data_IF_110301238096
#
_entry.id   IF_110301238096
#
_cell.length_a   1.000
_cell.length_b   1.000
_cell.length_c   1.000
_cell.angle_alpha   90.00
_cell.angle_beta   90.00
_cell.angle_gamma   90.00
#
_symmetry.space_group_name_H-M   'P 1'
#
loop_
_entity.id
_entity.type
_entity.pdbx_description
1 polymer ?
#
# COMPACT_ATOMS: atom_id res chain seq x y z
N UNK A 1 -8.92 -5.76 -21.36
CA UNK A 1 -7.79 -5.76 -20.70
C UNK A 1 -7.27 -6.67 -19.54
N UNK A 2 -6.33 -7.37 -19.32
CA UNK A 2 -5.96 -8.37 -18.12
C UNK A 2 -6.39 -7.83 -16.79
N UNK A 3 -7.18 -8.60 -15.89
CA UNK A 3 -7.05 -8.44 -14.60
C UNK A 3 -5.51 -7.76 -13.80
N UNK A 4 -4.01 -8.38 -14.68
CA UNK A 4 -2.88 -8.05 -14.44
C UNK A 4 -2.37 -6.60 -14.46
N UNK A 5 -3.03 -5.68 -15.23
CA UNK A 5 -2.87 -4.21 -14.93
C UNK A 5 -3.41 -3.43 -13.79
N UNK A 6 -4.23 -4.07 -12.93
CA UNK A 6 -4.52 -3.57 -11.91
C UNK A 6 -3.48 -3.58 -10.81
N UNK A 7 -2.75 -4.51 -10.70
CA UNK A 7 -2.02 -5.78 -9.75
C UNK A 7 -0.70 -4.50 -9.55
N UNK A 8 -0.05 -3.99 -11.16
CA UNK A 8 1.11 -3.30 -11.23
C UNK A 8 0.91 -2.15 -10.81
N UNK A 9 -0.58 -1.44 -11.13
CA UNK A 9 -0.42 0.14 -10.74
C UNK A 9 -0.90 -0.09 -9.14
N UNK A 10 -1.49 -1.36 -8.64
CA UNK A 10 -1.62 -0.84 -6.82
C UNK A 10 -0.14 -1.16 -6.15
N UNK A 11 0.69 -2.00 -6.97
CA UNK A 11 2.32 -2.24 -6.47
C UNK A 11 3.05 -0.75 -6.32
N UNK A 12 2.45 -0.15 -7.22
CA UNK A 12 3.35 1.32 -8.07
C UNK A 12 3.08 2.59 -6.54
N UNK A 13 1.05 2.39 -6.41
CA UNK A 13 0.55 3.37 -5.60
C UNK A 13 1.47 2.78 -4.09
N UNK A 14 1.38 1.64 -3.90
CA UNK A 14 1.61 0.92 -2.48
C UNK A 14 3.41 1.17 -2.35
N UNK A 15 3.96 1.61 -3.46
CA UNK A 15 5.23 1.98 -3.22
C UNK A 15 5.67 3.03 -2.22
N UNK A 16 4.61 3.94 -3.66
CA UNK A 16 4.76 5.49 -3.25
C UNK A 16 4.23 6.11 -1.83
N UNK A 17 2.99 5.27 -1.05
CA UNK A 17 2.10 5.40 0.02
C UNK A 17 3.51 5.10 1.01
N UNK A 18 4.29 4.02 0.83
CA UNK A 18 4.98 3.59 2.05
C UNK A 18 6.21 4.32 2.07
N UNK A 19 7.09 4.80 0.73
CA UNK A 19 8.00 6.10 0.99
C UNK A 19 7.68 6.96 1.17
N UNK A 20 6.47 7.68 1.26
CA UNK A 20 5.90 9.33 1.71
C UNK A 20 5.94 8.59 3.53
N UNK A 21 5.31 8.13 3.40
CA UNK A 21 5.24 7.76 5.06
C UNK A 21 6.70 7.30 5.88
N UNK A 22 7.53 6.42 5.14
CA UNK A 22 8.76 6.41 5.78
C UNK A 22 9.53 7.61 5.98
N UNK A 23 9.43 8.72 4.67
CA UNK A 23 10.07 9.86 4.94
C UNK A 23 9.87 11.00 5.78
N UNK A 24 8.27 11.08 5.85
CA UNK A 24 7.72 12.34 6.33
C UNK A 24 6.70 11.88 7.78
N UNK A 25 7.01 10.30 7.95
CA UNK A 25 5.86 9.80 9.42
C UNK A 25 6.80 9.13 10.16
N UNK A 26 7.74 9.48 10.22
CA UNK A 26 9.27 9.10 11.67
C UNK A 26 9.41 7.76 11.11
N UNK A 27 9.79 7.29 10.16
CA UNK A 27 10.08 5.80 9.51
C UNK A 27 9.24 5.09 9.33
N UNK A 28 7.83 5.70 9.40
CA UNK A 28 6.81 4.34 9.17
C UNK A 28 6.43 4.14 7.88
N UNK A 29 6.48 2.55 7.87
CA UNK A 29 6.45 1.31 6.29
C UNK A 29 4.65 1.41 6.99
N UNK A 30 3.83 1.99 6.27
CA UNK A 30 2.28 1.86 6.11
C UNK A 30 2.08 0.14 5.65
N UNK A 31 2.09 -0.44 4.51
CA UNK A 31 2.20 -1.89 4.59
C UNK A 31 3.35 -2.76 5.14
N UNK A 32 3.99 -2.55 5.87
CA UNK A 32 5.30 -3.80 6.39
C UNK A 32 4.83 -3.56 7.73
N UNK A 33 3.91 -4.41 8.65
CA UNK A 33 3.92 -4.33 9.91
C UNK A 33 4.64 -4.86 10.76
N UNK A 34 5.41 -6.04 9.68
CA UNK A 34 6.56 -6.86 10.58
C UNK A 34 7.96 -5.84 11.05
N UNK A 35 7.90 -4.71 10.04
CA UNK A 35 9.01 -3.47 9.85
C UNK A 35 8.31 -2.92 11.42
N UNK A 36 7.48 -2.28 11.11
CA UNK A 36 6.95 -1.45 12.15
C UNK A 36 6.65 -2.01 13.86
N UNK A 37 6.54 -3.31 13.83
CA UNK A 37 6.84 -4.22 15.01
C UNK A 37 8.08 -4.43 15.39
N UNK A 38 9.28 -4.45 14.32
CA UNK A 38 10.07 -4.63 14.96
C UNK A 38 10.81 -3.01 15.32
N UNK A 39 10.84 -2.26 14.39
CA UNK A 39 11.16 -1.12 15.18
C UNK A 39 10.50 -0.35 16.24
N UNK A 40 9.51 -0.47 16.64
CA UNK A 40 8.79 -0.44 17.90
C UNK A 40 9.59 -1.30 19.09
N UNK A 41 9.94 -2.36 18.78
CA UNK A 41 10.01 -3.19 19.66
C UNK A 41 11.68 -2.63 20.00
N UNK A 42 12.45 -2.39 18.96
CA UNK A 42 14.11 -1.99 19.36
C UNK A 42 13.89 -0.71 20.04
N UNK A 43 13.06 0.38 19.62
CA UNK A 43 12.76 1.58 20.37
C UNK A 43 12.37 0.87 22.12
N UNK A 44 11.58 0.05 22.42
CA UNK A 44 11.09 -0.15 23.64
C UNK A 44 12.51 -0.92 24.47
N UNK A 45 13.33 -1.33 24.16
CA UNK A 45 14.55 -2.13 24.47
C UNK A 45 15.42 -1.14 24.62
N UNK A 46 15.97 -0.28 23.52
CA UNK A 46 16.54 1.04 23.65
C UNK A 46 16.19 2.18 23.48
N UNK A 47 15.60 3.11 25.16
CA UNK A 47 14.88 4.19 25.03
C UNK A 47 15.84 6.03 23.96
N UNK A 48 17.23 5.59 24.37
CA UNK A 48 17.95 6.28 23.83
C UNK A 48 18.55 6.63 22.27
N UNK A 49 17.70 5.59 21.40
CA UNK A 49 17.52 5.21 20.23
C UNK A 49 16.82 6.24 19.30
N UNK A 50 16.23 7.21 20.10
CA UNK A 50 15.74 8.30 19.53
C UNK A 50 14.52 7.46 18.47
N UNK A 51 13.80 6.19 18.37
CA UNK A 51 13.00 5.69 17.76
C UNK A 51 11.58 5.86 18.78
N UNK A 52 10.57 6.08 18.18
CA UNK A 52 9.28 6.54 19.39
C UNK A 52 8.44 5.27 19.18
N UNK A 53 8.87 4.72 20.59
CA UNK A 53 8.29 2.93 21.14
C UNK A 53 6.25 3.29 20.10
N UNK A 54 5.63 3.96 21.19
CA UNK A 54 4.23 4.64 21.23
C UNK A 54 3.81 4.37 19.82
N UNK A 55 4.56 5.11 18.68
CA UNK A 55 4.10 5.86 17.99
C UNK A 55 4.08 4.55 16.75
N UNK A 56 5.09 3.83 16.64
CA UNK A 56 4.88 1.77 16.04
C UNK A 56 4.24 1.05 16.52
N UNK A 57 4.27 0.63 17.54
CA UNK A 57 3.15 -0.41 18.06
C UNK A 57 1.44 -0.04 18.44
N UNK A 58 1.66 1.17 18.46
CA UNK A 58 0.20 1.51 18.17
C UNK A 58 -0.58 1.55 17.10
N UNK A 59 0.47 1.68 16.63
CA UNK A 59 0.22 1.41 14.36
C UNK A 59 0.33 0.22 14.26
N UNK A 60 0.58 -0.73 14.71
CA UNK A 60 0.70 -2.06 14.45
C UNK A 60 -0.87 -2.55 15.48
N UNK A 61 -1.18 -2.25 16.57
CA UNK A 61 -2.21 -2.62 17.00
C UNK A 61 -3.57 -2.11 16.45
N UNK A 62 -3.55 -0.63 16.05
CA UNK A 62 -4.59 -0.13 14.77
C UNK A 62 -4.47 -1.02 14.22
N UNK A 63 -3.85 -1.17 13.24
CA UNK A 63 -3.80 -2.41 12.00
C UNK A 63 -4.67 -3.71 12.49
N UNK A 64 -4.08 -4.40 13.42
CA UNK A 64 -4.92 -5.62 13.72
C UNK A 64 -6.12 -4.95 13.86
N UNK A 65 -6.49 -4.25 14.81
CA UNK A 65 -7.93 -4.04 14.86
C UNK A 65 -8.63 -3.69 13.33
N UNK A 66 -8.14 -3.40 12.89
CA UNK A 66 -8.76 -2.41 11.70
C UNK A 66 -9.29 -3.72 10.52
N UNK A 67 -8.04 -4.24 9.96
CA UNK A 67 -8.07 -5.62 9.73
C UNK A 67 -8.88 -6.90 10.06
N UNK A 68 -9.03 -6.76 11.28
CA UNK A 68 -10.21 -7.78 12.20
C UNK A 68 -11.68 -7.14 11.66
N UNK A 69 -11.67 -6.10 12.08
CA UNK A 69 -13.40 -5.34 12.18
C UNK A 69 -13.76 -4.97 10.47
N UNK A 70 -13.03 -4.67 9.53
CA UNK A 70 -12.81 -5.16 8.43
C UNK A 70 -13.26 -6.66 8.06
N UNK A 71 -12.83 -7.15 7.96
CA UNK A 71 -12.77 -8.79 7.96
C UNK A 71 -14.39 -9.46 8.39
N UNK A 72 -14.58 -8.92 9.69
CA UNK A 72 -16.06 -8.98 10.04
C UNK A 72 -17.28 -8.76 9.83
N UNK A 73 -17.06 -7.22 9.27
CA UNK A 73 -17.59 -6.42 7.95
C UNK A 73 -18.37 -7.05 6.60
N UNK A 74 -16.64 -7.47 6.49
CA UNK A 74 -16.88 -8.09 4.64
C UNK A 74 -18.09 -9.14 4.67
N UNK A 75 -17.34 -10.29 5.93
CA UNK A 75 -18.05 -11.70 5.88
C UNK A 75 -19.56 -11.48 6.00
N UNK A 76 -19.83 -10.42 7.04
CA UNK A 76 -21.15 -10.56 7.04
C UNK A 76 -22.02 -9.76 6.09
N UNK A 77 -21.47 -8.81 4.75
CA UNK A 77 -21.83 -8.25 3.83
C UNK A 77 -21.88 -8.65 2.66
N UNK A 78 -20.85 -9.79 2.70
CA UNK A 78 -20.44 -10.73 1.42
C UNK A 78 -21.97 -11.42 1.21
N UNK A 79 -22.97 -11.63 1.99
CA UNK A 79 -24.61 -12.46 1.79
C UNK A 79 -24.55 -11.25 1.70
N UNK A 80 -24.83 -9.98 1.28
CA UNK A 80 -26.23 -9.18 0.32
C UNK A 80 -25.76 -8.78 -0.90
N UNK A 81 -24.59 -8.25 -1.39
CA UNK A 81 -24.06 -7.72 -2.09
C UNK A 81 -22.44 -7.63 -2.67
N UNK A 82 -22.13 -7.92 -3.76
CA UNK A 82 -20.55 -8.33 -4.01
C UNK A 82 -20.48 -7.33 -4.17
N UNK A 83 -19.33 -5.76 -3.39
CA UNK A 83 -18.71 -4.75 -4.02
C UNK A 83 -17.77 -5.41 -5.04
N UNK A 84 -17.92 -4.18 -6.54
CA UNK A 84 -17.15 -4.02 -7.45
C UNK A 84 -15.66 -3.74 -7.08
N UNK A 85 -15.05 -4.11 -7.42
CA UNK A 85 -13.24 -3.97 -7.29
C UNK A 85 -13.21 -2.31 -7.78
N UNK A 86 -14.01 -2.04 -8.71
CA UNK A 86 -13.99 -0.65 -9.17
C UNK A 86 -13.99 0.52 -7.29
N UNK A 87 -15.15 0.12 -6.94
CA UNK A 87 -15.76 1.03 -5.72
C UNK A 87 -14.32 0.81 -4.60
N UNK A 88 -13.87 -0.22 -4.49
CA UNK A 88 -12.59 -0.41 -3.61
C UNK A 88 -11.24 0.78 -4.57
N UNK A 89 -11.40 0.48 -5.50
CA UNK A 89 -10.19 1.44 -5.92
C UNK A 89 -10.29 3.08 -5.80
N UNK A 90 -11.48 3.13 -6.20
CA UNK A 90 -11.99 5.05 -5.68
C UNK A 90 -12.27 5.24 -4.43
N UNK A 91 -12.63 4.43 -3.23
CA UNK A 91 -12.43 4.64 -2.03
C UNK A 91 -10.86 5.17 -1.63
N UNK A 92 -9.94 3.57 -2.34
CA UNK A 92 -8.45 3.87 -1.98
C UNK A 92 -8.09 5.51 -2.46
N UNK A 93 -8.05 5.76 -3.50
CA UNK A 93 -8.22 7.33 -4.28
C UNK A 93 -8.59 8.30 -3.44
N UNK A 94 -9.84 8.41 -2.60
CA UNK A 94 -10.62 9.45 -2.02
C UNK A 94 -9.76 9.19 -0.40
N UNK A 95 -9.54 8.04 -0.17
CA UNK A 95 -8.52 8.10 1.19
C UNK A 95 -7.46 8.84 1.15
N UNK A 96 -6.37 8.35 0.36
CA UNK A 96 -4.91 8.62 -0.43
C UNK A 96 -4.92 10.16 -0.48
N UNK A 97 -6.21 10.86 -0.77
CA UNK A 97 -6.42 12.32 -1.29
C UNK A 97 -6.25 13.00 -0.01
N UNK A 98 -7.32 13.11 0.54
CA UNK A 98 -7.68 13.01 2.34
C UNK A 98 -6.20 13.03 2.98
N UNK A 99 -5.27 11.92 3.06
CA UNK A 99 -4.39 11.62 3.75
C UNK A 99 -3.32 12.25 2.96
N UNK A 100 -2.85 12.73 1.42
CA UNK A 100 -2.27 13.84 1.13
C UNK A 100 -2.23 15.27 1.90
N UNK A 101 -3.48 15.42 1.98
CA UNK A 101 -3.96 17.28 1.68
C UNK A 101 -4.18 17.01 3.58
N UNK A 102 -4.29 16.00 4.28
CA UNK A 102 -4.04 16.55 5.68
C UNK A 102 -2.75 16.34 6.24
N UNK A 103 -2.31 15.28 5.69
CA UNK A 103 -0.47 14.99 6.21
C UNK A 103 0.54 16.38 5.50
N UNK A 104 0.12 17.17 4.29
CA UNK A 104 0.81 18.07 4.18
C UNK A 104 0.06 19.62 5.31
N UNK A 105 -1.35 19.52 5.07
CA UNK A 105 -1.47 20.45 6.33
C UNK A 105 -0.64 20.54 7.25
N UNK A 106 -0.37 19.25 8.20
CA UNK A 106 -0.15 18.96 9.72
C UNK A 106 1.64 19.41 9.61
N UNK A 107 2.01 18.92 8.58
CA UNK A 107 3.32 19.14 8.43
C UNK A 107 3.78 20.68 8.02
N UNK A 108 3.13 21.46 7.16
CA UNK A 108 3.02 22.20 7.21
C UNK A 108 3.21 23.51 8.25
N UNK A 109 2.21 23.06 9.08
CA UNK A 109 1.94 23.92 10.20
C UNK A 109 2.26 23.28 11.99
N UNK A 110 3.70 22.34 11.59
CA UNK A 110 4.29 21.56 12.41
C UNK A 110 3.38 20.75 13.48
N UNK A 111 2.32 19.76 13.39
CA UNK A 111 1.63 19.40 13.62
C UNK A 111 1.73 18.27 14.27
N UNK A 112 3.14 17.73 13.43
CA UNK A 112 3.38 16.42 12.99
C UNK A 112 4.37 16.25 14.16
N UNK A 113 4.42 15.78 15.81
CA UNK A 113 4.66 14.99 16.78
C UNK A 113 4.88 13.65 16.55
N UNK A 114 5.73 13.01 16.36
CA UNK A 114 5.95 11.36 17.02
C UNK A 114 5.19 10.64 18.02
N UNK A 115 5.05 11.17 19.31
CA UNK A 115 4.26 11.19 20.30
C UNK A 115 3.01 11.85 20.20
N UNK A 116 2.55 12.49 19.06
CA UNK A 116 1.53 12.99 18.96
C UNK A 116 0.18 12.12 18.48
N UNK A 117 -1.41 12.52 19.26
CA UNK A 117 -2.51 12.38 18.38
C UNK A 117 -2.51 12.05 16.76
N UNK A 118 -2.25 13.82 16.36
CA UNK A 118 -2.24 14.00 14.80
C UNK A 118 -1.72 12.81 13.64
N UNK A 119 -0.16 12.71 14.46
CA UNK A 119 0.62 12.11 13.82
C UNK A 119 0.43 10.64 13.61
N UNK A 120 -0.39 9.92 14.69
CA UNK A 120 -0.74 9.21 14.27
C UNK A 120 -2.11 9.17 13.98
N UNK A 121 -3.17 9.94 13.96
CA UNK A 121 -4.18 9.74 12.83
C UNK A 121 -3.87 9.50 11.88
N UNK A 122 -3.05 10.49 11.35
CA UNK A 122 -2.57 10.46 10.05
C UNK A 122 -2.34 9.33 9.37
N UNK A 123 -1.38 8.54 9.88
CA UNK A 123 -0.05 7.37 9.32
C UNK A 123 -1.33 6.33 9.34
N UNK A 124 -2.42 6.45 10.75
CA UNK A 124 -3.36 5.37 10.73
C UNK A 124 -4.67 5.74 9.59
N UNK A 125 -5.02 6.58 8.83
CA UNK A 125 -5.38 7.25 7.44
C UNK A 125 -4.43 6.66 6.80
N UNK A 126 -3.34 6.50 6.45
CA UNK A 126 -2.60 6.20 5.44
C UNK A 126 -2.35 4.84 5.17
N UNK A 127 -2.61 3.72 6.06
CA UNK A 127 -2.70 2.11 6.36
C UNK A 127 -4.47 1.85 5.64
N UNK A 128 -5.40 2.42 5.72
CA UNK A 128 -6.36 2.07 5.46
C UNK A 128 -6.50 1.80 3.53
N UNK A 129 -5.67 2.61 2.82
CA UNK A 129 -5.79 2.49 1.78
C UNK A 129 -4.52 1.45 0.98
N UNK A 130 -3.63 1.23 2.00
CA UNK A 130 -2.34 0.41 1.90
C UNK A 130 -3.27 -1.18 2.08
N UNK A 131 -4.17 -1.44 3.10
CA UNK A 131 -5.06 -2.53 3.15
C UNK A 131 -5.70 -2.51 2.58
N UNK A 132 -7.17 -1.79 1.57
CA UNK A 132 -7.53 -2.12 0.64
C UNK A 132 -6.98 -2.72 -0.85
N UNK A 133 -5.77 -1.98 -1.14
CA UNK A 133 -4.93 -2.83 -2.44
C UNK A 133 -4.55 -3.72 -1.92
N UNK A 134 -4.22 -4.45 -0.59
CA UNK A 134 -3.96 -5.70 -0.40
C UNK A 134 -5.03 -6.55 -0.70
N UNK A 135 -6.26 -6.50 -0.08
CA UNK A 135 -6.83 -6.83 -0.33
C UNK A 135 -7.73 -6.92 -1.73
N UNK A 136 -7.49 -6.23 -2.16
CA UNK A 136 -8.03 -5.82 -4.22
C UNK A 136 -7.40 -6.84 -4.62
N UNK A 137 -5.82 -7.33 -4.13
CA UNK A 137 -4.61 -7.66 -5.19
C UNK A 137 -5.57 -9.23 -4.61
N UNK A 138 -5.45 -9.64 -3.47
CA UNK A 138 -5.32 -10.83 -2.99
C UNK A 138 -6.66 -11.45 -3.60
N UNK A 139 -8.04 -10.94 -3.09
CA UNK A 139 -8.78 -11.37 -4.19
C UNK A 139 -9.06 -11.44 -5.58
N UNK A 140 -8.20 -10.96 -6.87
CA UNK A 140 -8.62 -10.66 -7.93
C UNK A 140 -7.43 -11.93 -9.03
N UNK A 141 -6.24 -12.36 -7.94
CA UNK A 141 -5.00 -13.03 -8.66
C UNK A 141 -5.02 -13.94 -8.40
N UNK A 142 -4.80 -15.42 -9.39
CA UNK A 142 -4.68 -16.45 -8.95
C UNK A 142 -3.30 -16.74 -8.29
N UNK A 143 -1.99 -15.96 -8.96
CA UNK A 143 -0.99 -15.37 -7.94
C UNK A 143 -1.05 -14.62 -7.13
N UNK A 144 -1.04 -14.59 -5.43
CA UNK A 144 -1.51 -13.48 -4.15
C UNK A 144 -0.16 -12.86 -4.37
N UNK A 145 -0.45 -11.46 -4.13
CA UNK A 145 0.96 -10.39 -4.67
C UNK A 145 0.45 -8.94 -3.29
N UNK A 146 0.26 -9.17 -2.14
CA UNK A 146 0.10 -8.46 -1.57
C UNK A 146 1.66 -7.92 -0.42
N UNK A 147 1.69 -6.61 -0.02
CA UNK A 147 2.87 -6.00 0.82
C UNK A 147 3.49 -7.12 1.70
N UNK A 148 2.71 -7.62 2.52
CA UNK A 148 2.91 -9.02 3.30
C UNK A 148 3.27 -10.26 2.63
N UNK A 149 3.16 -10.15 1.26
CA UNK A 149 3.52 -10.88 0.28
C UNK A 149 5.04 -10.83 -0.83
N UNK A 150 5.21 -9.41 -0.48
CA UNK A 150 6.65 -8.92 -0.66
C UNK A 150 7.76 -9.84 -0.74
N UNK A 151 7.60 -10.06 0.54
CA UNK A 151 8.72 -11.20 0.91
C UNK A 151 8.54 -12.59 0.26
N UNK A 152 7.49 -13.39 0.26
CA UNK A 152 6.82 -14.45 -0.38
C UNK A 152 7.26 -14.25 -2.22
N UNK A 153 6.69 -12.79 -2.40
CA UNK A 153 7.33 -12.95 -4.13
C UNK A 153 8.37 -12.63 -4.70
N UNK A 154 9.60 -11.98 -3.58
CA UNK A 154 11.06 -12.24 -3.90
C UNK A 154 11.35 -13.70 -3.73
N UNK A 155 11.38 -14.53 -2.66
CA UNK A 155 11.12 -16.17 -2.48
C UNK A 155 10.73 -16.83 -4.14
N UNK A 156 9.32 -16.32 -4.36
CA UNK A 156 9.01 -17.01 -5.43
C UNK A 156 9.76 -16.68 -6.89
N UNK A 157 10.32 -15.76 -6.59
CA UNK A 157 11.12 -14.90 -7.68
C UNK A 157 12.54 -15.66 -7.95
N UNK A 158 12.98 -15.63 -7.24
CA UNK A 158 14.32 -16.14 -7.17
C UNK A 158 14.19 -17.70 -7.56
N UNK A 159 13.13 -18.42 -6.56
CA UNK A 159 13.16 -19.94 -6.83
C UNK A 159 12.88 -20.24 -9.00
N UNK A 160 11.60 -18.95 -9.15
CA UNK A 160 11.44 -19.49 -10.82
C UNK A 160 12.70 -18.99 -11.43
N UNK A 161 13.61 -17.97 -11.03
CA UNK A 161 15.14 -17.98 -11.38
C UNK A 161 16.64 -18.40 -11.47
N UNK A 162 15.98 -19.61 -10.74
CA UNK A 162 16.80 -20.65 -10.39
C UNK A 162 16.70 -22.23 -11.39
N UNK A 163 14.66 -22.17 -11.71
CA UNK A 163 14.05 -23.11 -12.24
C UNK A 163 14.57 -22.89 -13.50
N UNK A 164 14.69 -21.77 -14.32
CA UNK A 164 15.55 -21.23 -15.44
C UNK A 164 16.77 -22.39 -15.68
N UNK A 165 17.30 -22.34 -14.85
CA UNK A 165 18.83 -23.49 -15.00
C UNK A 165 18.23 -24.88 -15.26
N UNK A 166 17.20 -25.57 -15.15
CA UNK A 166 16.56 -26.95 -14.77
C UNK A 166 15.41 -26.75 -15.79
N UNK A 167 15.13 -26.07 -16.64
CA UNK A 167 14.12 -25.69 -17.59
C UNK A 167 12.68 -25.88 -16.97
N UNK A 168 12.56 -25.92 -15.88
CA UNK A 168 11.09 -25.84 -15.01
C UNK A 168 10.28 -24.66 -14.74
N UNK A 169 11.28 -23.07 -14.93
CA UNK A 169 10.59 -22.56 -14.75
C UNK A 169 9.14 -21.95 -15.39
N UNK A 170 8.51 -21.56 -14.58
CA UNK A 170 7.19 -20.67 -14.92
C UNK A 170 7.40 -19.10 -15.36
N UNK A 171 7.39 -18.88 -16.99
CA UNK A 171 8.17 -17.95 -17.59
C UNK A 171 7.17 -16.57 -16.91
N UNK A 172 5.87 -17.19 -16.80
CA UNK A 172 4.59 -15.87 -17.00
C UNK A 172 4.39 -15.64 -15.54
N UNK A 173 4.60 -16.34 -14.16
CA UNK A 173 4.98 -16.14 -13.06
C UNK A 173 6.31 -15.42 -12.79
N UNK A 174 6.98 -15.67 -13.33
CA UNK A 174 8.79 -15.05 -13.05
C UNK A 174 8.50 -13.81 -13.64
N UNK A 175 8.03 -13.04 -14.64
CA UNK A 175 7.63 -12.07 -15.25
C UNK A 175 6.75 -11.08 -14.56
N UNK A 176 5.51 -11.71 -13.98
CA UNK A 176 4.39 -11.00 -13.42
C UNK A 176 5.76 -10.71 -12.11
N UNK A 177 6.39 -11.30 -10.91
CA UNK A 177 6.99 -11.03 -9.84
C UNK A 177 8.04 -10.32 -10.24
N UNK A 178 8.54 -10.07 -11.36
CA UNK A 178 9.44 -9.16 -11.70
C UNK A 178 9.27 -7.41 -11.83
N UNK A 179 7.64 -7.62 -12.64
CA UNK A 179 6.94 -6.17 -12.72
C UNK A 179 6.31 -5.79 -11.92
N UNK A 180 5.87 -6.43 -10.71
CA UNK A 180 5.30 -6.28 -9.20
C UNK A 180 6.22 -5.83 -8.67
N UNK A 181 7.74 -5.86 -8.63
CA UNK A 181 8.51 -5.55 -7.62
C UNK A 181 9.30 -4.41 -8.87
N UNK A 182 9.74 -4.30 -9.97
CA UNK A 182 10.15 -2.83 -10.45
C UNK A 182 8.88 -1.71 -10.03
N UNK A 183 7.49 -2.07 -10.02
CA UNK A 183 6.51 -1.03 -10.23
C UNK A 183 6.53 -0.58 -8.96
N UNK A 184 6.62 -1.38 -8.06
CA UNK A 184 6.90 -1.40 -6.32
C UNK A 184 8.65 -0.25 -6.06
N UNK A 185 9.34 -0.41 -6.71
CA UNK A 185 10.39 0.34 -6.79
C UNK A 185 10.59 1.75 -7.22
N UNK A 186 9.79 1.45 -8.51
CA UNK A 186 10.13 2.72 -9.15
C UNK A 186 8.68 3.89 -8.56
N UNK A 187 7.47 3.47 -7.87
CA UNK A 187 6.49 3.86 -7.02
C UNK A 187 7.49 4.75 -5.84
N UNK A 188 8.52 3.62 -4.94
CA UNK A 188 9.05 4.57 -4.50
C UNK A 188 9.92 5.55 -5.28
N UNK A 189 11.33 5.14 -5.88
CA UNK A 189 12.07 6.38 -6.14
C UNK A 189 11.01 7.77 -7.27
N UNK A 190 9.87 7.30 -7.26
CA UNK A 190 9.18 8.73 -8.01
C UNK A 190 9.16 9.56 -6.88
N UNK A 191 8.44 8.65 -5.96
CA UNK A 191 8.18 9.24 -4.78
C UNK A 191 9.05 10.02 -3.85
N UNK A 192 10.24 9.56 -3.75
CA UNK A 192 11.19 10.02 -3.05
C UNK A 192 12.13 10.66 -3.56
N UNK A 193 11.87 11.45 -5.29
CA UNK A 193 12.19 12.86 -5.90
C UNK A 193 10.97 13.60 -5.51
N UNK A 194 9.49 13.61 -6.07
CA UNK A 194 8.53 14.04 -5.76
C UNK A 194 8.39 14.85 -4.62
N UNK A 195 8.76 13.77 -3.30
CA UNK A 195 8.91 14.14 -2.35
C UNK A 195 9.18 15.59 -1.21
N UNK A 196 10.40 15.64 -1.97
CA UNK A 196 11.51 16.78 -1.95
C UNK A 196 10.79 18.14 -2.29
N UNK A 197 9.71 18.29 -3.12
CA UNK A 197 9.22 19.08 -3.83
C UNK A 197 7.71 19.77 -3.26
N UNK A 198 7.16 18.57 -3.24
CA UNK A 198 5.53 18.25 -3.15
C UNK A 198 5.06 17.91 -1.94
N UNK A 199 5.96 17.81 -0.75
CA UNK A 199 5.69 16.61 0.76
C UNK A 199 5.12 15.84 0.26
N UNK A 200 3.58 15.42 1.52
CA UNK A 200 2.55 14.67 1.10
C UNK A 200 2.07 14.98 -0.14
N UNK A 201 1.61 16.15 -0.60
CA UNK A 201 0.89 15.87 -1.89
C UNK A 201 1.95 15.59 -3.18
N UNK A 202 2.82 15.21 -3.09
CA UNK A 202 3.17 14.70 -4.52
C UNK A 202 2.60 12.90 -4.54
N UNK A 203 1.13 12.65 -3.53
CA UNK A 203 0.60 11.45 -3.37
C UNK A 203 -0.15 11.98 -4.30
N UNK A 204 -0.61 13.45 -5.07
CA UNK A 204 -1.23 13.84 -6.30
C UNK A 204 -1.11 12.61 -7.40
N UNK A 205 -0.09 12.49 -7.27
CA UNK A 205 0.66 11.67 -8.51
C UNK A 205 -0.57 10.22 -8.71
N UNK A 206 0.07 9.61 -7.40
CA UNK A 206 -0.62 7.87 -7.85
C UNK A 206 -2.29 8.28 -7.43
N UNK A 207 -2.94 9.44 -6.72
CA UNK A 207 -4.58 9.35 -7.25
C UNK A 207 -4.47 9.63 -8.72
N UNK A 208 -4.21 10.02 -9.44
CA UNK A 208 -4.45 11.08 -10.53
C UNK A 208 -4.32 9.25 -11.22
N UNK A 209 -3.36 8.21 -11.62
CA UNK A 209 -3.00 7.14 -11.69
C UNK A 209 -4.05 6.52 -11.46
N UNK A 210 -4.59 6.22 -10.17
CA UNK A 210 -5.90 5.61 -9.95
C UNK A 210 -7.33 5.95 -11.03
N UNK A 211 -7.76 7.15 -10.63
CA UNK A 211 -8.55 7.74 -11.62
C UNK A 211 -8.61 7.40 -13.05
N UNK A 212 -7.51 7.85 -13.73
CA UNK A 212 -7.50 7.45 -14.87
C UNK A 212 -7.51 6.02 -14.94
N UNK A 213 -6.98 4.81 -13.98
CA UNK A 213 -7.27 3.17 -13.93
C UNK A 213 -8.39 3.12 -14.20
N UNK A 214 -9.66 3.69 -13.83
CA UNK A 214 -10.75 3.46 -13.19
C UNK A 214 -11.77 4.23 -14.60
N UNK A 215 -11.34 5.16 -15.02
CA UNK A 215 -12.13 5.88 -16.31
C UNK A 215 -11.61 4.97 -17.67
N UNK A 216 -10.51 4.92 -17.49
CA UNK A 216 -10.37 3.53 -18.43
C UNK A 216 -10.96 2.27 -18.69
N UNK A 217 -11.02 1.62 -17.36
CA UNK A 217 -11.75 0.51 -16.97
C UNK A 217 -13.27 0.53 -17.57
N UNK A 218 -13.91 1.43 -16.73
CA UNK A 218 -15.35 2.32 -16.88
C UNK A 218 -15.86 1.97 -18.50
N UNK A 219 -14.95 2.57 -19.16
CA UNK A 219 -15.12 2.74 -21.00
C UNK A 219 -15.14 1.29 -21.44
N UNK A 220 -14.23 0.59 -21.22
CA UNK A 220 -13.81 -0.72 -21.51
C UNK A 220 -15.37 -1.70 -21.35
N UNK A 221 -16.02 -1.44 -20.06
CA UNK A 221 -16.90 -1.64 -19.77
C UNK A 221 -18.50 -1.55 -20.49
N UNK A 222 -18.77 -0.41 -20.33
CA UNK A 222 -19.60 0.70 -21.13
C UNK A 222 -19.41 -0.05 -22.48
N UNK A 223 -18.41 -0.52 -23.31
CA UNK A 223 -18.48 -0.83 -24.64
C UNK A 223 -18.02 -2.26 -24.75
N UNK A 224 -18.85 -3.05 -23.69
CA UNK A 224 -19.04 -4.71 -23.92
C UNK A 224 -20.48 -4.52 -23.97
N UNK A 225 -21.41 -3.73 -22.96
CA UNK A 225 -22.91 -4.15 -22.64
C UNK A 225 -23.52 -3.12 -23.31
N UNK A 226 -22.93 -2.34 -24.13
CA UNK A 226 -24.01 -1.89 -25.56
C UNK A 226 -23.22 -1.80 -26.73
#
# INVERSE_FOLDING_TARGET
MKQHSVVYTLCFVGGCMDCISFLLLFHTLLGLMTFNTMYGVIGLLNPDSGIHIGFHLYLVGFFIIFVFLFKLIHERYRLRQGLSNYAYINLEAIIILVYACLGSYALRNQLLAADGWIAFSIACLGMIPVYLQNYVISHNHSLQTGTVLMTGNYVNMVGNLLALWSGKADKDALKHYMKVHASFILGVAVMALASQWFDFLALLLPCALLALHNVCQQRQVNKLTG
#
